data_IF_651437231231
#
_entry.id   IF_651437231231
#
_cell.length_a   1.000
_cell.length_b   1.000
_cell.length_c   1.000
_cell.angle_alpha   90.00
_cell.angle_beta   90.00
_cell.angle_gamma   90.00
#
_symmetry.space_group_name_H-M   'P 1'
#
loop_
_entity.id
_entity.type
_entity.pdbx_description
1 polymer ?
#
# COMPACT_ATOMS: atom_id res chain seq x y z
N UNK A 1 -66.52 24.63 29.31
CA UNK A 1 -65.91 23.60 28.89
C UNK A 1 -64.69 23.58 28.26
N UNK A 2 -63.35 23.06 29.03
CA UNK A 2 -61.95 23.16 28.28
C UNK A 2 -61.93 21.59 27.91
N UNK A 3 -61.97 21.82 26.85
CA UNK A 3 -61.00 20.75 25.47
C UNK A 3 -59.59 20.44 25.82
N UNK A 4 -58.67 20.49 26.74
CA UNK A 4 -57.66 20.27 26.47
C UNK A 4 -56.59 19.18 27.22
N UNK A 5 -57.27 18.48 28.15
CA UNK A 5 -56.34 17.43 28.67
C UNK A 5 -56.34 15.94 27.74
N UNK A 6 -57.08 15.76 26.74
CA UNK A 6 -57.30 14.35 26.35
C UNK A 6 -56.01 14.50 25.15
N UNK A 7 -55.78 15.42 24.52
CA UNK A 7 -54.63 15.51 23.48
C UNK A 7 -53.07 14.92 23.60
N UNK A 8 -52.78 15.54 25.10
CA UNK A 8 -51.50 14.77 25.59
C UNK A 8 -51.28 13.23 26.68
N UNK A 9 -52.69 12.92 26.56
CA UNK A 9 -52.62 11.66 26.99
C UNK A 9 -52.71 10.35 26.04
N UNK A 10 -53.34 10.63 24.72
CA UNK A 10 -53.30 10.25 23.60
C UNK A 10 -51.63 10.51 22.60
N UNK A 11 -51.25 11.39 22.89
CA UNK A 11 -49.86 11.54 22.18
C UNK A 11 -48.58 10.56 23.31
N UNK A 12 -49.34 10.66 24.76
CA UNK A 12 -48.09 10.08 25.24
C UNK A 12 -48.40 8.40 25.47
N UNK A 13 -49.32 7.55 25.30
CA UNK A 13 -49.61 6.44 24.74
C UNK A 13 -48.70 6.12 23.21
N UNK A 14 -49.33 7.22 22.19
CA UNK A 14 -48.89 6.83 21.25
C UNK A 14 -47.35 6.65 21.14
N UNK A 15 -46.55 7.56 21.99
CA UNK A 15 -45.26 7.95 22.06
C UNK A 15 -44.88 6.38 23.07
N UNK A 16 -45.61 5.79 23.62
CA UNK A 16 -45.28 4.59 24.81
C UNK A 16 -45.22 3.18 23.72
N UNK A 17 -45.83 3.46 22.92
CA UNK A 17 -46.10 2.29 21.86
C UNK A 17 -45.47 2.32 20.94
N UNK A 18 -44.53 3.32 20.03
CA UNK A 18 -43.66 3.65 19.46
C UNK A 18 -41.94 2.39 20.42
N UNK A 19 -42.22 3.61 21.62
CA UNK A 19 -41.19 2.57 22.54
C UNK A 19 -41.29 0.98 22.76
N UNK A 20 -42.19 0.34 22.59
CA UNK A 20 -42.49 -0.91 23.16
C UNK A 20 -42.21 -1.48 21.64
N UNK A 21 -42.29 -0.87 20.24
CA UNK A 21 -42.24 -1.49 18.88
C UNK A 21 -40.85 -1.43 18.59
N UNK A 22 -39.95 -0.78 19.06
CA UNK A 22 -38.11 -0.68 19.06
C UNK A 22 -37.91 -1.88 19.98
N UNK A 23 -37.85 -2.52 19.75
CA UNK A 23 -37.21 -4.75 20.22
C UNK A 23 -35.29 -3.97 19.84
N UNK A 24 -35.18 -3.78 20.68
CA UNK A 24 -33.33 -3.66 20.05
C UNK A 24 -33.23 -5.02 19.75
N UNK A 25 -33.39 -5.35 17.92
CA UNK A 25 -32.55 -5.74 17.52
C UNK A 25 -31.03 -6.40 17.68
N UNK A 26 -31.03 -7.25 18.96
CA UNK A 26 -29.34 -7.59 19.41
C UNK A 26 -28.36 -8.05 18.04
N UNK A 27 -28.01 -7.15 17.38
CA UNK A 27 -26.73 -7.73 16.73
C UNK A 27 -26.30 -9.09 16.89
N UNK A 28 -26.50 -10.03 16.72
CA UNK A 28 -26.07 -11.12 16.79
C UNK A 28 -26.01 -12.19 15.47
N UNK A 29 -25.45 -11.32 14.45
CA UNK A 29 -25.98 -11.45 13.14
C UNK A 29 -24.10 -11.91 12.49
N UNK A 30 -23.27 -12.14 12.99
CA UNK A 30 -22.22 -12.33 12.33
C UNK A 30 -21.32 -13.80 13.02
N UNK A 31 -21.30 -13.58 14.65
CA UNK A 31 -20.80 -15.12 15.17
C UNK A 31 -21.20 -16.54 14.89
N UNK A 32 -22.77 -16.79 14.85
CA UNK A 32 -23.02 -17.87 14.27
C UNK A 32 -22.53 -18.81 13.18
N UNK A 33 -22.31 -17.58 11.77
CA UNK A 33 -22.30 -18.17 10.12
C UNK A 33 -20.64 -18.40 11.03
N UNK A 34 -19.80 -18.00 11.21
CA UNK A 34 -18.37 -18.00 11.27
C UNK A 34 -18.34 -19.00 12.59
N UNK A 35 -18.64 -19.56 13.27
CA UNK A 35 -18.71 -20.94 14.39
C UNK A 35 -19.55 -21.99 13.52
N UNK A 36 -20.54 -22.11 12.48
CA UNK A 36 -20.80 -23.43 11.52
C UNK A 36 -19.94 -23.46 10.92
N UNK A 37 -19.24 -22.48 9.84
CA UNK A 37 -18.27 -22.75 9.03
C UNK A 37 -17.16 -23.32 9.75
N UNK A 38 -16.32 -22.52 10.69
CA UNK A 38 -15.36 -23.38 11.76
C UNK A 38 -15.63 -25.27 11.81
N UNK A 39 -16.66 -25.02 12.28
CA UNK A 39 -17.02 -26.71 12.69
C UNK A 39 -17.37 -27.76 11.90
N UNK A 40 -18.18 -27.16 10.40
CA UNK A 40 -17.92 -27.88 9.30
C UNK A 40 -16.43 -28.31 8.64
N UNK A 41 -15.36 -27.24 8.49
CA UNK A 41 -14.61 -27.16 8.08
C UNK A 41 -13.56 -28.27 9.36
N UNK A 42 -13.59 -27.96 10.79
CA UNK A 42 -13.01 -28.83 11.36
C UNK A 42 -13.13 -30.60 10.86
N UNK A 43 -14.55 -31.03 10.66
CA UNK A 43 -15.20 -32.15 10.35
C UNK A 43 -14.62 -32.41 9.06
N UNK A 44 -14.28 -32.49 8.30
CA UNK A 44 -14.05 -32.57 7.02
C UNK A 44 -12.63 -33.94 7.09
N UNK A 45 -12.89 -35.04 6.36
CA UNK A 45 -11.97 -36.24 6.21
C UNK A 45 -10.57 -35.45 4.74
N UNK A 46 -9.70 -36.34 5.29
CA UNK A 46 -8.55 -36.08 4.69
C UNK A 46 -8.50 -36.01 2.79
N UNK A 47 -9.57 -36.79 2.37
CA UNK A 47 -9.62 -36.95 0.80
C UNK A 47 -10.58 -35.65 0.33
N UNK A 48 -11.22 -34.93 1.67
CA UNK A 48 -11.97 -34.06 1.74
C UNK A 48 -11.84 -32.83 1.36
N UNK A 49 -10.03 -32.97 2.08
CA UNK A 49 -9.26 -31.64 2.72
C UNK A 49 -8.39 -31.59 1.39
N UNK A 50 -8.05 -32.47 0.33
CA UNK A 50 -7.64 -32.57 -0.41
C UNK A 50 -8.22 -31.88 -1.87
N UNK A 51 -9.86 -32.22 -2.03
CA UNK A 51 -10.22 -31.69 -3.13
C UNK A 51 -10.48 -29.90 -2.55
N UNK A 52 -11.22 -29.86 -2.05
CA UNK A 52 -11.14 -28.43 -0.96
C UNK A 52 -10.48 -27.77 -1.06
N UNK A 53 -8.98 -27.77 -0.70
CA UNK A 53 -7.73 -27.60 -1.31
C UNK A 53 -7.38 -27.14 -3.00
N UNK A 54 -7.35 -27.92 -3.53
CA UNK A 54 -7.69 -27.43 -5.07
C UNK A 54 -9.23 -26.49 -5.13
N UNK A 55 -10.26 -26.45 -4.72
CA UNK A 55 -10.83 -25.90 -5.32
C UNK A 55 -10.70 -24.01 -4.49
N UNK A 56 -9.54 -24.19 -3.02
CA UNK A 56 -9.54 -22.99 -2.98
C UNK A 56 -8.51 -22.45 -3.52
N UNK A 57 -7.57 -23.40 -4.32
CA UNK A 57 -6.04 -22.65 -5.02
C UNK A 57 -6.83 -21.93 -5.88
N UNK A 58 -8.25 -22.28 -6.27
CA UNK A 58 -8.42 -21.55 -7.44
C UNK A 58 -9.04 -20.27 -6.98
N UNK A 59 -10.07 -20.36 -6.14
CA UNK A 59 -10.01 -19.32 -5.20
C UNK A 59 -9.48 -18.07 -5.06
N UNK A 60 -8.19 -18.79 -4.76
CA UNK A 60 -6.61 -17.37 -4.41
C UNK A 60 -6.50 -16.78 -5.45
N UNK A 61 -6.45 -17.73 -6.75
CA UNK A 61 -6.06 -17.19 -7.59
C UNK A 61 -7.04 -16.13 -8.42
N UNK A 62 -8.64 -16.53 -8.35
CA UNK A 62 -9.53 -15.59 -8.51
C UNK A 62 -9.22 -14.21 -7.99
N UNK A 63 -9.05 -14.33 -6.56
CA UNK A 63 -8.92 -13.01 -6.31
C UNK A 63 -7.69 -12.28 -5.63
N UNK A 64 -6.58 -13.23 -6.57
CA UNK A 64 -5.41 -12.49 -7.14
C UNK A 64 -5.25 -11.71 -8.32
N UNK A 65 -6.48 -12.37 -9.57
CA UNK A 65 -6.48 -12.02 -10.78
C UNK A 65 -8.04 -10.46 -10.89
N UNK A 66 -8.96 -10.54 -9.34
CA UNK A 66 -9.42 -9.32 -9.52
C UNK A 66 -8.72 -8.30 -8.66
N UNK A 67 -7.74 -8.69 -8.00
CA UNK A 67 -6.89 -7.52 -7.21
C UNK A 67 -5.97 -6.68 -8.44
N UNK A 68 -5.60 -7.41 -9.22
CA UNK A 68 -4.86 -7.33 -10.58
C UNK A 68 -5.51 -6.51 -11.42
N UNK A 69 -6.69 -7.15 -12.13
CA UNK A 69 -7.70 -6.03 -12.78
C UNK A 69 -8.00 -4.62 -12.03
N UNK A 70 -8.43 -4.35 -11.02
CA UNK A 70 -8.49 -3.86 -10.36
C UNK A 70 -7.12 -2.48 -10.40
N UNK A 71 -6.23 -3.04 -10.01
CA UNK A 71 -5.22 -2.08 -10.22
C UNK A 71 -5.09 -1.85 -11.17
N UNK A 72 -4.92 -2.65 -12.59
CA UNK A 72 -4.82 -1.98 -13.64
C UNK A 72 -5.66 -1.14 -13.84
N UNK A 73 -6.74 -1.06 -13.44
CA UNK A 73 -7.74 -0.22 -13.97
C UNK A 73 -7.79 1.45 -13.35
N UNK A 74 -7.43 1.18 -12.15
CA UNK A 74 -6.33 2.49 -11.61
C UNK A 74 -5.54 3.59 -12.08
N UNK A 75 -4.67 2.64 -12.44
CA UNK A 75 -3.32 2.57 -13.16
C UNK A 75 -3.68 3.41 -14.28
N UNK A 76 -5.19 3.01 -15.30
CA UNK A 76 -5.49 3.45 -16.65
C UNK A 76 -6.09 4.80 -16.52
N UNK A 77 -7.16 4.86 -15.31
CA UNK A 77 -8.00 5.50 -14.95
C UNK A 77 -7.12 7.22 -14.70
N UNK A 78 -5.64 6.58 -13.61
CA UNK A 78 -4.86 7.88 -13.73
C UNK A 78 -3.95 8.23 -14.82
N UNK A 79 -3.58 7.51 -16.04
CA UNK A 79 -3.07 7.23 -17.07
C UNK A 79 -4.28 8.56 -18.09
N UNK A 80 -5.29 8.87 -17.87
CA UNK A 80 -6.31 8.92 -18.51
C UNK A 80 -6.33 10.33 -18.49
N UNK A 81 -6.43 11.06 -16.82
CA UNK A 81 -6.17 12.31 -15.94
C UNK A 81 -4.86 12.78 -16.58
N UNK A 82 -3.70 12.19 -16.59
CA UNK A 82 -2.53 12.38 -16.94
C UNK A 82 -2.29 13.03 -18.30
N UNK A 83 -2.93 12.46 -19.32
CA UNK A 83 -3.06 12.78 -20.88
C UNK A 83 -3.86 14.07 -20.92
N UNK A 84 -4.89 14.26 -20.14
CA UNK A 84 -5.82 14.78 -20.45
C UNK A 84 -5.17 16.31 -19.73
N UNK A 85 -4.69 16.42 -19.03
CA UNK A 85 -3.45 17.37 -18.52
C UNK A 85 -2.26 17.90 -19.40
N UNK A 86 -2.28 17.23 -19.75
CA UNK A 86 -0.76 17.06 -20.81
C UNK A 86 -1.36 17.88 -21.79
N UNK A 87 -2.44 17.00 -22.58
CA UNK A 87 -3.25 17.60 -23.61
C UNK A 87 -3.20 19.13 -23.43
N UNK A 88 -4.11 19.31 -22.34
CA UNK A 88 -4.70 20.78 -22.11
C UNK A 88 -3.16 22.16 -21.92
N UNK A 89 -1.70 21.24 -21.36
CA UNK A 89 -0.82 22.09 -21.27
C UNK A 89 0.13 22.04 -22.75
N UNK A 90 -0.41 20.75 -23.65
CA UNK A 90 0.27 21.58 -24.71
C UNK A 90 -0.63 22.23 -25.93
N UNK A 91 -1.61 23.06 -25.50
CA UNK A 91 -2.76 23.64 -25.94
C UNK A 91 -2.22 24.53 -25.54
N UNK A 92 -2.22 25.00 -24.59
CA UNK A 92 -1.53 26.48 -23.42
C UNK A 92 -0.57 26.50 -23.79
N UNK A 93 0.90 26.19 -24.47
CA UNK A 93 2.51 26.23 -24.68
C UNK A 93 2.16 26.41 -26.11
N UNK A 94 1.48 25.87 -26.99
CA UNK A 94 1.29 26.39 -27.97
C UNK A 94 0.85 27.28 -28.89
N UNK A 95 -0.47 28.06 -28.09
CA UNK A 95 -0.78 29.40 -27.76
C UNK A 95 0.30 30.53 -27.23
N UNK A 96 0.97 30.06 -26.37
CA UNK A 96 2.03 30.65 -25.98
C UNK A 96 3.36 31.43 -27.21
N UNK A 97 3.73 29.69 -27.45
CA UNK A 97 4.49 29.90 -28.74
C UNK A 97 3.89 30.76 -29.88
N UNK A 98 2.56 30.83 -30.05
CA UNK A 98 2.07 31.36 -31.59
C UNK A 98 2.08 32.80 -31.32
N UNK A 99 1.78 32.93 -30.07
CA UNK A 99 1.97 34.48 -29.58
C UNK A 99 3.67 35.30 -29.84
N UNK A 100 4.53 34.50 -29.05
CA UNK A 100 5.62 34.82 -29.01
C UNK A 100 5.90 35.26 -31.10
N UNK A 101 5.75 34.28 -31.32
CA UNK A 101 5.92 34.36 -32.78
C UNK A 101 5.23 35.46 -33.88
N UNK A 102 4.04 35.90 -33.56
CA UNK A 102 3.23 37.11 -33.70
C UNK A 102 3.96 38.53 -33.18
N UNK A 103 4.75 38.55 -31.99
CA UNK A 103 5.27 39.38 -31.65
C UNK A 103 6.65 39.31 -32.34
N UNK A 104 7.22 38.73 -32.75
CA UNK A 104 8.40 38.74 -33.48
C UNK A 104 8.37 39.34 -35.22
N UNK A 105 6.77 38.56 -35.86
CA UNK A 105 7.02 39.24 -36.84
C UNK A 105 6.61 40.61 -36.79
N UNK A 106 5.78 41.31 -35.99
CA UNK A 106 5.72 42.28 -35.97
C UNK A 106 6.71 42.78 -35.43
N UNK A 107 8.16 42.92 -35.07
CA UNK A 107 10.14 43.35 -34.83
C UNK A 107 10.28 43.07 -36.09
N UNK A 108 9.93 42.07 -36.64
CA UNK A 108 10.90 42.14 -38.00
C UNK A 108 9.70 43.01 -39.32
N UNK A 109 8.62 43.07 -39.37
CA UNK A 109 7.61 44.41 -40.20
C UNK A 109 7.83 45.68 -39.83
N UNK A 110 8.54 45.92 -38.45
CA UNK A 110 9.04 47.27 -38.07
C UNK A 110 10.79 47.61 -38.61
N UNK A 111 11.28 46.14 -38.62
CA UNK A 111 12.76 46.58 -38.98
C UNK A 111 12.82 46.67 -40.32
N UNK A 112 11.98 45.64 -41.01
CA UNK A 112 11.88 45.86 -42.55
C UNK A 112 11.11 47.45 -42.98
N UNK A 113 10.36 48.06 -42.44
CA UNK A 113 9.54 49.11 -42.84
C UNK A 113 10.80 50.29 -42.25
N UNK A 114 11.50 50.33 -41.05
CA UNK A 114 12.39 51.71 -41.10
C UNK A 114 13.92 51.08 -41.72
N UNK A 115 14.46 50.32 -42.05
CA UNK A 115 15.36 49.62 -42.35
C UNK A 115 17.18 50.13 -41.37
N UNK A 116 17.52 49.38 -41.77
CA UNK A 116 19.01 49.54 -40.54
C UNK A 116 19.63 50.72 -40.42
N UNK A 117 19.15 51.54 -41.28
CA UNK A 117 19.72 52.90 -41.74
C UNK A 117 18.65 53.86 -40.98
N UNK A 118 17.39 53.88 -40.50
CA UNK A 118 16.71 54.38 -39.69
C UNK A 118 17.72 54.21 -38.03
N UNK A 119 18.16 53.18 -37.60
CA UNK A 119 19.06 53.63 -36.05
C UNK A 119 19.89 54.33 -36.47
N UNK A 120 20.67 54.17 -37.01
CA UNK A 120 21.94 55.43 -37.46
C UNK A 120 21.21 56.69 -37.89
N UNK A 121 19.90 56.62 -38.36
CA UNK A 121 19.64 57.99 -38.57
C UNK A 121 19.05 58.77 -36.67
N UNK A 122 18.26 58.09 -36.09
CA UNK A 122 18.10 58.51 -34.84
C UNK A 122 19.51 58.63 -34.06
N UNK A 123 20.36 58.22 -34.15
CA UNK A 123 21.78 58.66 -33.93
C UNK A 123 22.49 58.96 -34.23
N UNK A 124 22.10 59.83 -35.89
CA UNK A 124 22.95 61.04 -36.36
C UNK A 124 22.13 62.35 -35.93
N UNK A 125 20.97 62.33 -35.79
CA UNK A 125 19.67 63.21 -35.62
C UNK A 125 19.67 63.90 -34.48
N UNK A 126 20.87 63.50 -33.45
CA UNK A 126 20.47 63.48 -32.05
C UNK A 126 21.44 65.26 -31.87
N UNK A 127 20.90 66.27 -31.69
CA UNK A 127 21.00 67.56 -31.25
C UNK A 127 21.98 67.52 -30.15
N UNK A 128 22.63 66.93 -29.31
CA UNK A 128 23.47 66.99 -27.76
C UNK A 128 23.61 65.78 -28.19
N UNK A 129 24.76 65.32 -27.06
CA UNK A 129 25.34 64.28 -26.61
C UNK A 129 24.44 63.45 -25.35
N UNK A 130 23.65 64.20 -24.96
CA UNK A 130 22.71 63.34 -24.05
C UNK A 130 21.66 62.74 -25.16
N UNK A 131 20.87 63.02 -25.95
CA UNK A 131 20.08 63.04 -26.64
C UNK A 131 21.02 61.80 -27.52
N UNK A 132 22.16 61.83 -28.25
CA UNK A 132 22.90 60.97 -28.86
C UNK A 132 22.70 59.27 -27.89
N UNK A 133 23.53 59.81 -26.69
CA UNK A 133 23.28 58.56 -25.55
C UNK A 133 21.89 57.85 -24.64
N UNK A 134 21.01 58.79 -25.14
CA UNK A 134 19.50 58.03 -24.81
C UNK A 134 19.23 57.64 -26.21
N UNK A 135 19.61 57.53 -27.56
CA UNK A 135 19.25 56.98 -28.85
C UNK A 135 20.07 55.46 -28.80
N UNK A 136 21.73 56.00 -28.17
CA UNK A 136 22.29 54.45 -28.24
C UNK A 136 21.59 53.56 -26.60
N UNK A 137 21.14 53.89 -25.87
CA UNK A 137 20.34 53.18 -24.77
C UNK A 137 19.25 52.39 -25.12
N UNK A 138 18.49 53.41 -26.51
CA UNK A 138 17.35 53.16 -26.79
C UNK A 138 17.40 52.43 -27.78
N UNK A 139 18.69 52.26 -28.61
CA UNK A 139 18.83 50.56 -29.58
C UNK A 139 19.22 49.64 -29.19
N UNK A 140 20.14 50.14 -27.96
CA UNK A 140 20.96 48.88 -26.93
C UNK A 140 19.72 47.91 -26.57
N UNK A 141 18.96 48.35 -26.03
CA UNK A 141 17.53 47.92 -25.32
C UNK A 141 16.52 47.03 -26.38
N UNK A 142 16.26 48.25 -27.15
CA UNK A 142 15.79 46.85 -28.71
C UNK A 142 16.31 45.54 -29.24
N UNK A 143 17.43 45.70 -28.55
CA UNK A 143 18.35 44.78 -29.38
C UNK A 143 18.27 43.39 -28.06
N UNK A 144 18.30 44.23 -27.13
CA UNK A 144 18.52 42.82 -25.87
C UNK A 144 16.93 42.38 -25.60
N UNK A 145 15.54 43.34 -25.93
CA UNK A 145 14.71 42.68 -26.02
C UNK A 145 14.57 41.66 -27.23
N UNK A 146 14.86 41.99 -28.14
CA UNK A 146 14.55 41.15 -29.37
C UNK A 146 15.83 40.01 -29.09
N UNK A 147 16.79 39.78 -28.83
CA UNK A 147 17.19 38.22 -28.34
C UNK A 147 17.04 38.10 -27.21
N UNK A 148 15.93 38.33 -26.03
CA UNK A 148 15.24 37.92 -24.85
C UNK A 148 13.79 36.98 -25.71
N UNK A 149 13.52 37.88 -26.65
CA UNK A 149 12.31 37.45 -27.34
C UNK A 149 12.53 36.37 -27.89
N UNK A 150 13.79 36.10 -28.49
CA UNK A 150 14.63 34.72 -29.64
C UNK A 150 14.62 33.77 -28.44
N UNK A 151 15.04 34.14 -27.25
CA UNK A 151 15.37 32.86 -26.14
C UNK A 151 14.30 32.37 -25.75
N UNK A 152 13.01 33.30 -25.50
CA UNK A 152 11.71 32.55 -25.60
C UNK A 152 11.03 31.90 -26.22
N UNK A 153 10.75 32.08 -27.56
CA UNK A 153 10.66 31.28 -28.48
C UNK A 153 11.15 30.27 -28.36
N UNK A 154 12.67 30.23 -28.72
CA UNK A 154 13.49 28.73 -28.50
C UNK A 154 12.75 27.73 -27.22
N UNK A 155 13.13 28.25 -25.99
CA UNK A 155 12.72 27.84 -24.81
C UNK A 155 11.04 27.16 -25.07
N UNK A 156 9.79 27.93 -25.70
CA UNK A 156 8.50 27.24 -25.65
C UNK A 156 8.77 26.19 -26.47
N UNK A 157 9.88 26.37 -27.74
CA UNK A 157 9.67 25.47 -28.74
C UNK A 157 10.34 24.17 -28.03
N UNK A 158 11.38 24.50 -27.39
CA UNK A 158 11.70 23.08 -26.44
C UNK A 158 10.38 22.42 -26.09
N UNK A 159 9.94 23.40 -24.99
CA UNK A 159 8.82 22.90 -23.93
C UNK A 159 7.99 22.17 -24.82
N UNK A 160 7.26 22.42 -25.45
CA UNK A 160 6.49 21.90 -26.51
C UNK A 160 6.87 20.79 -27.07
N UNK A 161 7.71 20.72 -27.68
CA UNK A 161 8.49 19.59 -27.94
C UNK A 161 8.69 18.18 -27.40
N UNK A 162 9.09 18.56 -25.66
CA UNK A 162 9.26 17.58 -24.68
C UNK A 162 7.85 17.39 -24.43
N UNK A 163 7.10 18.10 -24.29
CA UNK A 163 5.51 17.74 -23.57
C UNK A 163 4.41 16.91 -25.17
N UNK A 164 5.14 17.07 -26.33
CA UNK A 164 4.34 16.33 -27.51
C UNK A 164 5.05 15.01 -27.25
N UNK A 165 6.31 15.22 -27.24
CA UNK A 165 6.95 13.50 -26.63
C UNK A 165 6.58 12.94 -25.47
N UNK A 166 6.60 13.63 -24.54
CA UNK A 166 5.51 13.25 -23.20
C UNK A 166 4.39 12.40 -23.08
N UNK A 167 3.21 13.15 -23.95
CA UNK A 167 2.42 12.34 -24.76
C UNK A 167 2.30 11.22 -25.32
N UNK A 168 2.98 11.31 -26.12
CA UNK A 168 3.43 9.94 -27.02
C UNK A 168 3.48 8.95 -26.56
N UNK A 169 4.98 9.13 -25.32
CA UNK A 169 5.09 7.88 -24.44
C UNK A 169 3.96 7.77 -23.43
N UNK A 170 2.87 8.22 -23.36
CA UNK A 170 2.11 8.12 -22.17
C UNK A 170 0.63 7.42 -22.84
N UNK A 171 0.01 7.52 -24.35
CA UNK A 171 -0.34 7.10 -24.87
C UNK A 171 0.08 5.93 -25.09
N UNK A 172 1.29 5.36 -25.56
CA UNK A 172 1.99 4.18 -25.31
C UNK A 172 1.66 2.97 -24.31
N UNK A 173 2.11 3.89 -23.01
CA UNK A 173 1.93 3.32 -21.98
C UNK A 173 0.18 2.98 -21.72
N UNK A 174 -0.61 3.67 -21.86
CA UNK A 174 -2.35 3.45 -21.69
C UNK A 174 -2.76 2.15 -22.97
N UNK A 175 -1.76 1.99 -24.23
CA UNK A 175 -2.03 1.03 -24.85
C UNK A 175 -1.96 -0.42 -24.19
N UNK A 176 -0.45 -0.38 -23.52
CA UNK A 176 -0.03 -1.67 -23.00
C UNK A 176 -0.76 -1.93 -22.20
N UNK A 177 -0.80 -0.62 -20.85
CA UNK A 177 -2.11 -1.23 -20.05
C UNK A 177 -3.62 -2.02 -20.19
N UNK A 178 -3.97 -1.24 -21.42
CA UNK A 178 -5.29 -1.98 -21.87
C UNK A 178 -4.88 -3.30 -22.43
N UNK A 179 -4.30 -3.80 -23.24
CA UNK A 179 -3.28 -5.31 -23.35
C UNK A 179 -3.75 -5.98 -22.38
N UNK A 180 -2.59 -5.25 -21.24
CA UNK A 180 -2.48 -6.40 -19.71
C UNK A 180 -4.09 -6.89 -19.02
N UNK A 181 -4.98 -5.62 -19.15
CA UNK A 181 -6.29 -5.67 -18.81
C UNK A 181 -6.96 -6.22 -19.43
N UNK A 182 -6.85 -6.61 -20.91
CA UNK A 182 -7.38 -7.82 -21.68
C UNK A 182 -7.29 -9.38 -21.25
N UNK A 183 -5.56 -9.35 -20.97
CA UNK A 183 -5.25 -10.64 -20.88
C UNK A 183 -5.58 -11.33 -19.23
N UNK A 184 -5.58 -10.02 -18.12
CA UNK A 184 -5.93 -10.23 -17.00
C UNK A 184 -7.02 -10.77 -16.62
N UNK A 185 -8.23 -10.34 -17.79
CA UNK A 185 -9.49 -10.71 -17.75
C UNK A 185 -9.70 -12.09 -18.61
N UNK A 186 -9.26 -12.41 -19.46
CA UNK A 186 -9.28 -13.27 -20.36
C UNK A 186 -8.44 -14.70 -19.11
N UNK A 187 -7.28 -14.59 -18.66
CA UNK A 187 -6.77 -15.55 -17.17
C UNK A 187 -7.94 -15.08 -16.73
N UNK A 188 -8.61 -14.70 -15.85
CA UNK A 188 -9.16 -14.95 -14.59
C UNK A 188 -10.68 -15.72 -15.60
N UNK A 189 -11.29 -15.66 -16.29
CA UNK A 189 -12.59 -16.28 -17.14
C UNK A 189 -12.16 -17.45 -17.28
N UNK A 190 -10.62 -17.71 -17.94
CA UNK A 190 -10.09 -19.44 -17.81
C UNK A 190 -10.33 -19.76 -16.57
N UNK A 191 -9.44 -19.00 -15.33
CA UNK A 191 -10.01 -20.00 -14.08
C UNK A 191 -10.82 -19.85 -13.48
N UNK A 192 -12.49 -19.04 -13.64
CA UNK A 192 -13.60 -19.83 -13.15
C UNK A 192 -13.93 -20.55 -13.98
N UNK A 193 -14.05 -20.76 -15.25
CA UNK A 193 -14.31 -22.05 -16.16
C UNK A 193 -13.44 -23.28 -15.42
N UNK A 194 -12.23 -23.31 -15.19
CA UNK A 194 -11.54 -24.65 -14.76
C UNK A 194 -12.06 -24.48 -13.18
N UNK A 195 -12.43 -24.09 -12.55
CA UNK A 195 -13.22 -24.42 -10.94
C UNK A 195 -14.73 -24.61 -11.36
N UNK A 196 -15.51 -24.11 -12.06
CA UNK A 196 -16.45 -24.64 -12.64
C UNK A 196 -16.79 -25.95 -13.12
N UNK A 197 -15.71 -26.49 -14.15
CA UNK A 197 -15.56 -27.51 -14.42
C UNK A 197 -15.35 -28.50 -13.66
N UNK A 198 -14.24 -28.54 -13.07
CA UNK A 198 -14.07 -29.45 -11.66
C UNK A 198 -15.06 -29.42 -10.85
N UNK A 199 -15.95 -28.41 -9.77
CA UNK A 199 -17.08 -28.75 -9.45
C UNK A 199 -18.08 -29.30 -9.78
N UNK A 200 -18.48 -29.21 -11.02
CA UNK A 200 -19.30 -29.84 -12.09
C UNK A 200 -18.78 -31.66 -12.20
N UNK A 201 -17.39 -32.00 -11.93
CA UNK A 201 -16.87 -33.08 -12.29
C UNK A 201 -17.16 -33.83 -10.86
N UNK A 202 -17.27 -33.42 -9.55
CA UNK A 202 -18.05 -34.02 -8.64
C UNK A 202 -18.91 -33.85 -8.18
N UNK A 203 -19.84 -34.50 -9.19
CA UNK A 203 -21.19 -34.90 -9.72
C UNK A 203 -21.96 -34.50 -8.17
N UNK A 204 -22.55 -35.73 -7.52
CA UNK A 204 -23.51 -35.88 -6.23
C UNK A 204 -22.96 -34.72 -5.16
N UNK A 205 -22.14 -34.60 -5.05
CA UNK A 205 -20.95 -34.01 -3.98
C UNK A 205 -20.92 -32.54 -4.67
N UNK A 206 -21.04 -31.90 -5.43
CA UNK A 206 -21.15 -30.62 -5.83
C UNK A 206 -21.63 -29.55 -4.80
N UNK A 207 -22.79 -29.71 -4.38
CA UNK A 207 -23.04 -28.74 -3.55
C UNK A 207 -22.38 -28.68 -2.14
N UNK A 208 -22.32 -29.90 -1.50
CA UNK A 208 -21.69 -29.89 -0.64
C UNK A 208 -20.39 -29.25 -0.57
N UNK A 209 -19.17 -29.54 -1.82
CA UNK A 209 -18.14 -28.44 -1.89
C UNK A 209 -18.46 -27.89 -1.72
N UNK A 210 -19.29 -26.99 -2.24
CA UNK A 210 -19.70 -25.88 -2.51
C UNK A 210 -20.36 -25.09 -1.46
N UNK A 211 -20.81 -25.70 -0.49
CA UNK A 211 -20.70 -24.87 1.18
C UNK A 211 -19.29 -25.27 1.82
N UNK A 212 -18.72 -26.21 1.58
CA UNK A 212 -17.42 -25.99 2.18
C UNK A 212 -16.57 -24.87 1.86
N UNK A 213 -16.12 -24.64 0.42
CA UNK A 213 -15.91 -23.71 -0.26
C UNK A 213 -16.48 -21.91 0.43
N UNK A 214 -17.60 -21.95 0.47
CA UNK A 214 -18.29 -21.15 0.83
C UNK A 214 -17.83 -20.45 1.90
N UNK A 215 -17.76 -21.66 3.10
CA UNK A 215 -17.97 -21.56 4.54
C UNK A 215 -15.99 -21.02 4.22
N UNK A 216 -15.09 -21.92 3.79
CA UNK A 216 -13.70 -21.39 3.36
C UNK A 216 -13.71 -19.88 3.02
N UNK A 217 -13.74 -19.82 1.99
CA UNK A 217 -13.99 -17.85 1.94
C UNK A 217 -14.00 -17.17 2.96
N UNK A 218 -15.14 -17.71 4.25
CA UNK A 218 -16.21 -17.00 4.94
C UNK A 218 -14.62 -16.83 6.29
N UNK A 219 -14.37 -17.67 6.51
CA UNK A 219 -13.26 -17.71 7.18
C UNK A 219 -12.17 -17.44 6.77
N UNK A 220 -11.32 -17.15 5.93
CA UNK A 220 -10.45 -16.57 5.04
C UNK A 220 -10.62 -14.84 4.78
N UNK A 221 -12.15 -14.11 4.34
CA UNK A 221 -11.85 -13.36 4.64
C UNK A 221 -11.98 -12.58 5.87
N UNK A 222 -12.47 -13.23 6.99
CA UNK A 222 -12.32 -13.13 8.17
C UNK A 222 -10.84 -12.54 9.03
N UNK A 223 -10.11 -14.24 8.52
CA UNK A 223 -8.62 -14.37 8.89
C UNK A 223 -7.86 -12.82 8.15
N UNK A 224 -8.21 -12.62 7.10
CA UNK A 224 -7.54 -11.26 6.27
C UNK A 224 -7.47 -9.88 7.39
N UNK A 225 -8.89 -9.61 7.76
CA UNK A 225 -9.22 -8.53 9.04
C UNK A 225 -8.50 -8.52 10.28
N UNK A 226 -8.74 -9.82 10.64
CA UNK A 226 -8.49 -10.04 12.11
C UNK A 226 -6.88 -10.12 12.27
N UNK A 227 -6.05 -10.78 11.15
CA UNK A 227 -4.49 -10.53 10.45
C UNK A 227 -3.55 -8.96 11.54
N UNK A 228 -4.30 -8.46 10.22
CA UNK A 228 -3.77 -6.84 10.39
C UNK A 228 -4.11 -6.45 12.00
N UNK A 229 -5.26 -6.45 12.51
CA UNK A 229 -5.11 -6.51 13.96
C UNK A 229 -4.73 -7.48 14.94
N UNK A 230 -3.94 -8.32 14.54
CA UNK A 230 -3.11 -9.17 15.25
C UNK A 230 -1.30 -8.91 14.91
N UNK A 231 -1.33 -8.16 13.90
CA UNK A 231 0.45 -7.26 13.58
C UNK A 231 0.05 -6.40 14.57
N UNK A 232 -0.85 -5.89 14.38
CA UNK A 232 -0.83 -4.26 15.27
C UNK A 232 -0.67 -4.59 16.74
N UNK A 233 -1.47 -5.58 17.04
CA UNK A 233 -1.41 -5.75 18.52
C UNK A 233 -0.03 -6.55 18.91
N UNK A 234 0.54 -7.31 18.15
CA UNK A 234 1.71 -8.02 18.45
C UNK A 234 2.86 -6.31 18.69
N UNK A 235 3.14 -5.79 17.37
CA UNK A 235 3.74 -4.87 17.49
C UNK A 235 3.60 -3.74 18.78
N UNK A 236 2.69 -3.30 19.17
CA UNK A 236 2.07 -2.51 20.22
C UNK A 236 2.61 -3.67 21.48
N UNK A 237 2.43 -4.76 21.92
CA UNK A 237 2.93 -5.71 22.39
C UNK A 237 4.59 -5.93 22.84
N UNK A 238 5.44 -5.37 21.66
CA UNK A 238 6.85 -5.59 21.82
C UNK A 238 7.31 -4.04 22.11
N UNK A 239 6.56 -2.91 21.59
CA UNK A 239 6.80 -1.60 22.13
C UNK A 239 6.34 -1.69 23.63
N UNK A 240 5.32 -2.05 24.17
CA UNK A 240 5.44 -1.58 25.59
C UNK A 240 6.27 -2.29 26.82
N UNK A 241 7.83 -3.06 26.22
CA UNK A 241 8.92 -3.39 26.85
C UNK A 241 8.11 -4.21 27.96
N UNK A 242 7.62 -5.40 27.84
CA UNK A 242 7.32 -6.17 28.51
C UNK A 242 7.98 -7.23 29.32
N UNK A 243 9.39 -7.36 28.38
CA UNK A 243 10.21 -8.50 28.87
C UNK A 243 11.19 -8.17 29.71
N UNK A 244 11.93 -8.69 30.58
CA UNK A 244 12.79 -8.50 31.34
C UNK A 244 14.11 -8.91 31.44
N UNK A 245 15.68 -8.29 31.85
CA UNK A 245 16.84 -8.98 31.59
C UNK A 245 17.30 -10.14 31.41
N UNK A 246 16.42 -10.84 32.88
CA UNK A 246 16.28 -12.12 32.79
C UNK A 246 15.66 -13.08 31.52
N UNK A 247 14.84 -12.61 30.48
CA UNK A 247 13.92 -12.77 29.25
C UNK A 247 14.84 -13.10 28.56
N UNK A 248 16.11 -12.30 28.80
CA UNK A 248 16.96 -11.37 27.41
C UNK A 248 18.39 -12.47 27.40
N UNK A 249 18.44 -13.62 28.54
CA UNK A 249 19.72 -13.93 28.54
C UNK A 249 21.22 -13.73 28.26
N UNK A 250 21.37 -12.30 28.74
CA UNK A 250 22.00 -11.74 28.07
C UNK A 250 23.55 -12.34 28.68
N UNK A 251 24.50 -12.31 28.06
CA UNK A 251 26.11 -12.55 28.60
C UNK A 251 26.92 -11.30 27.57
N UNK A 252 27.66 -10.87 28.63
CA UNK A 252 28.50 -9.62 28.40
C UNK A 252 30.14 -10.16 28.20
N UNK A 253 30.44 -9.87 27.38
CA UNK A 253 31.74 -10.00 26.33
C UNK A 253 32.84 -8.86 26.26
N UNK A 254 33.88 -8.58 26.25
CA UNK A 254 34.50 -7.81 26.32
C UNK A 254 34.17 -6.49 25.29
N UNK A 255 33.99 -6.82 23.82
CA UNK A 255 33.83 -5.92 22.72
C UNK A 255 32.23 -6.54 22.35
N UNK A 256 31.36 -7.20 23.07
CA UNK A 256 30.05 -7.59 22.16
C UNK A 256 28.99 -8.18 23.50
N UNK A 257 28.35 -8.17 23.29
CA UNK A 257 26.77 -8.56 24.05
C UNK A 257 26.03 -9.63 23.48
N UNK A 258 26.10 -10.61 23.51
CA UNK A 258 24.80 -11.73 23.37
C UNK A 258 23.92 -12.16 24.33
N UNK A 259 22.99 -12.24 23.36
CA UNK A 259 21.78 -12.52 23.66
C UNK A 259 20.64 -13.37 23.07
N UNK A 260 20.29 -14.23 24.32
CA UNK A 260 19.16 -15.35 23.64
C UNK A 260 17.45 -15.34 24.35
N UNK A 261 16.83 -15.13 23.63
CA UNK A 261 15.02 -15.34 24.00
C UNK A 261 14.47 -16.40 23.79
N UNK A 262 13.98 -17.32 25.15
CA UNK A 262 13.30 -18.38 24.69
C UNK A 262 11.70 -18.38 23.74
N UNK A 263 11.07 -19.05 22.57
CA UNK A 263 10.04 -18.92 22.30
C UNK A 263 8.41 -18.74 23.66
N UNK A 264 8.69 -19.75 24.22
CA UNK A 264 7.65 -19.37 25.58
C UNK A 264 8.03 -18.43 26.30
N UNK A 265 9.19 -17.61 26.08
CA UNK A 265 8.80 -15.88 26.73
C UNK A 265 7.98 -15.35 25.74
N UNK A 266 8.60 -15.21 24.37
CA UNK A 266 7.60 -14.82 23.48
C UNK A 266 6.31 -14.80 23.69
N UNK A 267 6.04 -16.28 23.92
CA UNK A 267 4.34 -17.15 23.59
C UNK A 267 4.19 -16.81 25.02
N UNK A 268 4.64 -15.92 25.84
CA UNK A 268 3.93 -15.82 27.46
C UNK A 268 3.54 -14.68 27.16
N UNK A 269 4.05 -13.88 26.73
CA UNK A 269 4.32 -12.48 26.87
C UNK A 269 2.93 -11.54 25.95
N UNK A 270 3.27 -12.26 24.68
CA UNK A 270 1.68 -11.68 23.79
C UNK A 270 0.75 -12.34 24.23
N UNK A 271 0.16 -13.99 25.05
CA UNK A 271 -0.42 -14.58 25.02
C UNK A 271 -1.21 -13.61 26.32
N UNK A 272 -0.44 -13.19 27.35
CA UNK A 272 -0.68 -12.50 28.57
C UNK A 272 -1.56 -11.18 28.25
N UNK A 273 -0.74 -10.31 27.83
CA UNK A 273 -0.83 -8.55 27.05
C UNK A 273 -1.56 -8.66 25.53
N UNK A 274 -2.21 -9.50 24.69
CA UNK A 274 -2.81 -9.67 23.86
C UNK A 274 -4.67 -9.57 24.46
N UNK A 275 -5.24 -9.20 23.66
CA UNK A 275 -6.67 -9.19 23.67
C UNK A 275 -7.46 -9.77 22.17
N UNK A 276 -6.59 -10.23 21.33
CA UNK A 276 -7.32 -10.78 20.36
C UNK A 276 -6.62 -12.73 20.21
N UNK A 277 -6.63 -13.04 19.45
CA UNK A 277 -6.97 -14.38 19.34
C UNK A 277 -4.94 -14.70 19.65
N UNK A 278 -4.91 -16.29 20.14
CA UNK A 278 -3.64 -16.41 20.29
C UNK A 278 -2.82 -16.76 19.33
N UNK A 279 -1.26 -16.14 19.54
CA UNK A 279 -0.56 -16.28 18.75
C UNK A 279 0.45 -17.16 19.25
N UNK A 280 0.95 -18.56 18.30
CA UNK A 280 2.62 -19.30 19.30
C UNK A 280 3.66 -18.93 18.14
N UNK A 281 4.72 -18.34 18.39
CA UNK A 281 5.97 -18.37 17.51
C UNK A 281 6.41 -19.73 18.23
N UNK A 282 7.43 -20.71 17.29
CA UNK A 282 8.54 -21.40 17.00
C UNK A 282 9.26 -21.09 16.32
N UNK A 283 10.54 -21.27 17.25
CA UNK A 283 11.89 -21.11 16.32
C UNK A 283 12.32 -22.42 16.24
N UNK A 284 13.05 -22.71 15.07
CA UNK A 284 13.85 -23.38 14.27
C UNK A 284 15.10 -23.22 13.68
N UNK A 285 16.45 -23.86 13.16
CA UNK A 285 17.52 -23.93 12.57
C UNK A 285 17.21 -22.40 11.40
N UNK A 286 17.64 -21.51 11.08
CA UNK A 286 17.13 -20.45 10.57
C UNK A 286 15.76 -21.05 10.20
N UNK A 287 14.85 -20.90 10.73
CA UNK A 287 13.79 -20.82 10.90
C UNK A 287 12.32 -20.28 11.57
N UNK A 288 11.46 -19.70 11.53
CA UNK A 288 10.76 -19.39 12.01
C UNK A 288 9.03 -19.65 11.98
N UNK A 289 8.41 -20.23 12.75
CA UNK A 289 7.07 -20.55 12.46
C UNK A 289 5.98 -19.90 13.57
N UNK A 290 4.74 -19.16 13.06
CA UNK A 290 3.43 -18.59 13.39
C UNK A 290 2.10 -19.48 13.71
N UNK A 291 1.36 -19.49 14.69
CA UNK A 291 0.49 -20.00 14.24
C UNK A 291 -0.31 -19.09 15.06
N UNK A 292 -1.60 -19.34 14.92
CA UNK A 292 -2.94 -18.43 15.06
C UNK A 292 -3.71 -20.11 15.03
N UNK A 293 -4.01 -20.55 16.02
CA UNK A 293 -4.90 -21.36 16.33
C UNK A 293 -5.91 -21.59 16.23
N UNK A 294 -6.34 -20.96 16.76
CA UNK A 294 -8.01 -20.23 16.95
C UNK A 294 -8.62 -19.55 15.52
N UNK A 295 -7.81 -19.65 14.29
CA UNK A 295 -7.95 -19.28 13.24
C UNK A 295 -7.55 -20.41 12.19
N UNK A 296 -6.70 -21.93 12.62
CA UNK A 296 -6.41 -22.71 11.93
C UNK A 296 -5.39 -21.89 10.79
N UNK A 297 -4.65 -20.77 11.08
CA UNK A 297 -2.81 -20.74 10.56
C UNK A 297 -2.03 -20.66 10.88
N UNK A 298 -1.16 -21.27 9.87
CA UNK A 298 0.54 -21.40 10.26
C UNK A 298 0.74 -20.77 9.11
N UNK A 299 2.18 -20.27 9.24
CA UNK A 299 3.03 -19.23 8.77
C UNK A 299 4.61 -20.05 9.07
N UNK A 300 4.96 -20.39 7.82
CA UNK A 300 6.40 -20.80 8.07
C UNK A 300 7.64 -19.32 7.31
N UNK A 301 8.60 -19.36 7.82
CA UNK A 301 9.82 -17.94 7.08
C UNK A 301 10.71 -17.92 7.79
N UNK A 302 10.98 -16.81 7.89
CA UNK A 302 12.60 -16.68 8.61
C UNK A 302 12.40 -15.03 8.88
N UNK A 303 13.46 -14.06 9.86
CA UNK A 303 13.68 -13.77 10.03
C UNK A 303 14.63 -12.21 9.54
N UNK A 304 14.22 -11.61 8.62
CA UNK A 304 15.48 -10.80 7.96
C UNK A 304 15.63 -9.83 8.62
N UNK A 305 16.89 -9.36 9.42
CA UNK A 305 17.16 -8.04 10.02
C UNK A 305 17.82 -6.61 9.27
N UNK A 306 16.86 -5.78 9.72
CA UNK A 306 16.77 -4.33 9.11
C UNK A 306 17.17 -3.66 10.78
N UNK A 307 18.92 -2.87 10.81
CA UNK A 307 18.93 -2.57 11.85
C UNK A 307 19.28 -2.71 13.03
N UNK A 308 18.31 -2.65 14.41
CA UNK A 308 17.62 -3.28 15.74
C UNK A 308 16.29 -4.41 15.53
N UNK A 309 16.38 -3.96 14.31
CA UNK A 309 14.75 -4.86 13.76
C UNK A 309 14.76 -5.99 12.79
N UNK A 310 14.12 -7.01 13.44
CA UNK A 310 13.63 -8.58 13.00
C UNK A 310 12.09 -8.09 12.42
N UNK A 311 12.26 -8.43 10.91
CA UNK A 311 10.54 -8.65 10.09
C UNK A 311 10.54 -9.78 10.04
N UNK A 312 9.95 -10.50 10.07
CA UNK A 312 8.83 -11.63 9.59
C UNK A 312 8.64 -11.71 8.11
N UNK A 313 9.68 -12.50 7.33
CA UNK A 313 9.14 -12.95 5.46
C UNK A 313 8.87 -14.28 5.69
N UNK A 314 7.38 -14.46 5.39
CA UNK A 314 7.06 -15.77 5.02
C UNK A 314 7.19 -16.41 3.91
N UNK A 315 7.30 -17.40 4.15
CA UNK A 315 7.74 -18.16 2.60
C UNK A 315 6.59 -19.42 2.37
N UNK A 316 5.88 -19.92 3.49
CA UNK A 316 5.05 -20.76 3.16
C UNK A 316 4.09 -20.49 4.10
N UNK A 317 2.61 -20.85 3.88
CA UNK A 317 1.45 -21.19 4.89
C UNK A 317 0.28 -22.13 4.51
N UNK A 318 -0.12 -22.29 5.92
CA UNK A 318 -1.23 -22.99 5.41
C UNK A 318 -2.60 -22.42 6.08
N UNK A 319 -3.56 -22.83 5.84
CA UNK A 319 -4.89 -22.36 6.10
C UNK A 319 -6.06 -23.36 6.05
N UNK A 320 -6.28 -24.31 7.50
CA UNK A 320 -7.13 -25.31 7.42
C UNK A 320 -6.54 -26.54 7.34
N UNK A 321 -4.83 -26.42 6.96
CA UNK A 321 -4.40 -27.52 6.71
C UNK A 321 -3.65 -27.66 4.85
N UNK A 322 -4.66 -26.44 4.44
CA UNK A 322 -4.73 -26.53 2.90
C UNK A 322 -3.41 -25.38 2.68
N UNK A 323 -2.76 -25.45 1.68
CA UNK A 323 -1.42 -24.45 1.39
C UNK A 323 -1.97 -23.23 0.60
N UNK A 324 -1.28 -22.51 1.53
CA UNK A 324 -1.76 -20.88 0.70
C UNK A 324 -0.52 -20.15 -0.48
N UNK A 325 -1.08 -19.80 -0.97
CA UNK A 325 -0.40 -19.24 -2.49
C UNK A 325 0.80 -18.54 -1.97
N UNK A 326 1.04 -17.76 -3.00
CA UNK A 326 2.48 -16.56 -1.99
C UNK A 326 1.79 -14.89 -2.05
N UNK A 327 0.94 -15.14 -2.85
CA UNK A 327 -0.31 -13.91 -3.14
C UNK A 327 -1.24 -13.46 -1.76
N UNK A 328 -1.28 -14.92 -2.11
CA UNK A 328 -2.58 -14.63 -0.45
C UNK A 328 -1.72 -14.80 0.55
N UNK A 329 -0.41 -15.31 1.06
CA UNK A 329 0.55 -14.88 2.25
C UNK A 329 0.61 -13.45 2.50
N UNK A 330 1.06 -12.95 0.59
CA UNK A 330 1.96 -11.30 0.84
C UNK A 330 0.15 -10.53 1.28
N UNK A 331 -0.99 -10.80 0.69
CA UNK A 331 -1.75 -10.42 1.35
C UNK A 331 -2.37 -10.21 2.93
N UNK A 332 -2.19 -11.22 3.52
CA UNK A 332 -1.95 -11.19 4.69
C UNK A 332 -1.01 -9.98 5.35
N UNK A 333 -0.11 -9.66 5.05
CA UNK A 333 0.89 -8.81 5.53
C UNK A 333 0.91 -7.60 4.37
N UNK A 334 -0.33 -7.36 3.85
CA UNK A 334 -0.34 -5.99 3.02
C UNK A 334 -0.88 -4.85 3.99
N UNK A 335 -0.48 -4.80 4.98
CA UNK A 335 -0.76 -3.75 6.14
C UNK A 335 0.84 -3.55 7.06
N UNK A 336 1.53 -4.69 6.19
CA UNK A 336 2.82 -4.39 7.32
C UNK A 336 3.72 -5.51 7.63
N UNK A 337 4.91 -6.04 7.81
CA UNK A 337 5.52 -7.61 8.20
C UNK A 337 5.13 -7.43 9.96
N UNK A 338 5.53 -8.57 10.61
CA UNK A 338 5.70 -8.80 12.06
C UNK A 338 6.89 -8.20 12.21
N UNK A 339 7.01 -7.17 12.97
CA UNK A 339 8.13 -6.87 13.56
C UNK A 339 8.58 -7.01 15.18
N UNK A 340 9.54 -7.70 15.31
CA UNK A 340 10.37 -7.35 16.37
C UNK A 340 11.34 -6.31 16.21
N UNK A 341 11.33 -5.10 17.30
CA UNK A 341 12.66 -4.59 17.95
C UNK A 341 12.80 -4.39 19.25
N UNK A 342 14.44 -4.92 18.77
CA UNK A 342 15.02 -4.96 20.22
C UNK A 342 15.47 -4.27 20.49
N UNK A 343 15.60 -2.85 20.41
CA UNK A 343 15.29 -1.72 21.11
C UNK A 343 14.39 -1.71 22.27
N UNK A 344 13.11 -2.00 21.45
CA UNK A 344 12.36 -1.46 22.41
C UNK A 344 11.58 -2.52 23.28
N UNK A 345 12.63 -4.16 22.66
CA UNK A 345 12.59 -5.15 23.81
C UNK A 345 13.55 -4.92 25.17
N UNK A 346 14.33 -4.15 24.54
CA UNK A 346 15.77 -3.80 25.70
C UNK A 346 14.78 -2.59 26.35
N UNK A 347 13.94 -1.81 25.67
CA UNK A 347 13.62 -0.39 26.93
C UNK A 347 14.58 0.01 27.36
N UNK A 348 13.86 0.47 28.26
CA UNK A 348 14.52 1.29 29.19
C UNK A 348 15.75 1.00 30.29
N UNK A 349 15.81 -0.40 30.09
CA UNK A 349 17.20 -1.33 30.35
C UNK A 349 18.23 -1.09 29.86
N UNK A 350 18.25 -0.15 28.97
CA UNK A 350 20.02 -0.36 28.43
C UNK A 350 19.94 1.46 27.71
N UNK A 351 20.02 2.39 28.75
CA UNK A 351 20.91 3.76 28.36
C UNK A 351 21.74 3.56 26.74
N UNK A 352 21.97 2.69 26.27
CA UNK A 352 22.59 2.98 24.97
C UNK A 352 22.16 2.37 23.70
N UNK A 353 22.20 3.02 22.66
CA UNK A 353 21.53 2.36 21.24
C UNK A 353 22.55 1.69 20.78
N UNK A 354 22.24 0.09 20.70
CA UNK A 354 22.82 -0.69 19.97
C UNK A 354 22.69 -0.87 18.70
N UNK A 355 23.48 -1.29 18.31
CA UNK A 355 23.11 -2.15 16.76
C UNK A 355 23.23 -3.53 16.74
N UNK A 356 22.62 -4.24 16.26
CA UNK A 356 22.52 -5.84 16.06
C UNK A 356 23.54 -6.12 14.72
N UNK A 357 24.66 -6.94 15.12
CA UNK A 357 25.42 -7.77 14.56
C UNK A 357 25.09 -8.34 13.03
N UNK A 358 24.80 -9.79 14.23
CA UNK A 358 23.58 -10.62 13.77
C UNK A 358 22.64 -11.41 14.54
N UNK A 359 21.96 -11.81 13.88
CA UNK A 359 20.46 -13.02 14.61
C UNK A 359 20.46 -14.09 13.98
N UNK A 360 19.68 -15.09 15.08
CA UNK A 360 19.67 -16.21 14.20
C UNK A 360 18.73 -17.24 15.06
N UNK A 361 17.90 -17.63 14.65
CA UNK A 361 17.20 -18.73 15.02
C UNK A 361 17.69 -19.91 15.28
N UNK A 362 17.83 -20.82 16.42
CA UNK A 362 18.05 -22.19 16.36
C UNK A 362 16.59 -22.47 17.36
N UNK A 363 17.25 -24.48 17.58
CA UNK A 363 15.81 -24.62 18.31
C UNK A 363 15.62 -24.42 19.67
N UNK A 364 14.30 -23.27 19.74
CA UNK A 364 13.09 -22.58 20.88
C UNK A 364 13.83 -21.16 21.04
N UNK A 365 15.01 -20.94 20.30
CA UNK A 365 15.37 -19.30 20.87
C UNK A 365 15.32 -18.71 19.57
N UNK A 366 15.46 -17.17 19.65
CA UNK A 366 16.41 -15.85 18.85
C UNK A 366 17.63 -15.91 19.49
N UNK A 367 18.95 -16.30 18.58
CA UNK A 367 19.89 -15.53 19.49
C UNK A 367 20.52 -14.50 18.50
N UNK A 368 21.42 -13.14 19.65
CA UNK A 368 21.28 -12.34 18.63
C UNK A 368 22.78 -11.60 19.08
N UNK A 369 23.73 -10.98 18.54
CA UNK A 369 24.59 -10.16 19.10
C UNK A 369 24.87 -8.92 18.72
N UNK A 370 25.15 -8.09 19.37
CA UNK A 370 25.36 -6.69 19.48
C UNK A 370 27.02 -6.24 19.88
N UNK A 371 27.18 -5.20 19.03
CA UNK A 371 28.27 -4.53 19.09
C UNK A 371 27.93 -2.87 20.13
N UNK A 372 29.00 -3.10 21.08
CA UNK A 372 29.24 -2.26 21.71
C UNK A 372 30.04 -0.30 21.43
N UNK A 373 28.91 0.42 20.22
CA UNK A 373 29.77 1.70 20.53
C UNK A 373 30.11 2.57 21.73
N UNK A 374 31.33 2.36 21.80
CA UNK A 374 32.30 2.95 22.78
C UNK A 374 32.32 4.64 22.33
N UNK A 375 32.02 4.95 21.06
CA UNK A 375 32.36 6.20 20.51
C UNK A 375 30.95 7.17 20.85
N UNK A 376 30.21 6.99 21.23
CA UNK A 376 28.75 7.90 21.93
C UNK A 376 29.03 7.95 23.72
N UNK A 377 30.40 6.98 24.45
CA UNK A 377 30.91 7.75 25.62
C UNK A 377 31.51 8.52 25.99
N UNK A 378 32.63 9.48 25.08
CA UNK A 378 33.28 10.19 25.01
C UNK A 378 32.68 11.60 24.41
#
# INVERSE_FOLDING_TARGET
MKPGKYKYSFMLVLVLCVCILVKPYKATGEVKPIEEANEQLQGISIEEQQTLEKLFIYTQELEEMEREEARITDDIDKLIIEIEELDSSIIKEQENYDMLLSILEQVLVSYQRGGPASYLDILLSAKDLTSFIKSLNLIKDISKNTGELLASIEKSKQQLEVKKQSLADRLILLEDKREELTETIAAKKRIVKEQEDYLESLAEKKQQYQEYLDSLKLMWDNLKELFSKIVDEFARIISEGHFTMEDLNLQFGFFNVKGAIHEDTFNRIINENSTLSRINLSFGQDKVRIEVPDNNLVLDGYFEMEGSTLLFVPEKGTFYGMALEKESIDELFRNGPLIIDLNEIAGDMVTIDFKLKDVKTTDGYINFSIDIDFGSLF
#
